data_IF_293206261652
#
_entry.id   IF_293206261652
#
_cell.length_a   1.000
_cell.length_b   1.000
_cell.length_c   1.000
_cell.angle_alpha   90.00
_cell.angle_beta   90.00
_cell.angle_gamma   90.00
#
_symmetry.space_group_name_H-M   'P 1'
#
loop_
_entity.id
_entity.type
_entity.pdbx_description
1 polymer ?
#
# COMPACT_ATOMS: atom_id res chain seq x y z
N UNK A 1 15.03 10.07 28.83
CA UNK A 1 13.52 10.53 28.45
C UNK A 1 12.47 11.10 28.10
N UNK A 2 12.91 12.24 27.57
CA UNK A 2 11.76 13.52 26.88
C UNK A 2 11.89 12.87 25.96
N UNK A 3 13.00 12.72 25.15
CA UNK A 3 13.11 12.00 23.37
C UNK A 3 12.53 10.77 23.36
N UNK A 4 12.66 9.52 24.41
CA UNK A 4 11.86 8.81 24.67
C UNK A 4 10.28 8.98 24.43
N UNK A 5 9.62 9.61 25.07
CA UNK A 5 7.98 9.79 25.53
C UNK A 5 7.84 10.97 23.88
N UNK A 6 8.48 11.89 23.60
CA UNK A 6 8.41 12.52 22.11
C UNK A 6 8.20 11.17 20.89
N UNK A 7 9.39 10.19 20.60
CA UNK A 7 9.36 9.09 20.11
C UNK A 7 8.08 8.65 20.00
N UNK A 8 7.45 7.51 21.03
CA UNK A 8 6.20 7.02 21.49
C UNK A 8 4.88 7.74 21.40
N UNK A 9 4.38 9.16 21.51
CA UNK A 9 3.87 9.96 21.05
C UNK A 9 3.61 10.12 19.83
N UNK A 10 4.46 10.43 19.09
CA UNK A 10 4.81 10.39 17.58
C UNK A 10 4.58 8.88 16.71
N UNK A 11 5.12 7.87 17.21
CA UNK A 11 4.51 6.43 16.66
C UNK A 11 2.74 6.09 17.12
N UNK A 12 2.54 6.75 18.39
CA UNK A 12 0.90 6.45 18.66
C UNK A 12 0.04 7.46 17.83
N UNK A 13 0.42 8.67 17.52
CA UNK A 13 -0.23 9.59 16.34
C UNK A 13 -0.33 9.07 15.41
N UNK A 14 0.35 8.52 14.60
CA UNK A 14 0.88 8.23 13.49
C UNK A 14 0.16 6.85 13.61
N UNK A 15 -0.08 5.62 14.37
CA UNK A 15 -1.10 4.54 14.49
C UNK A 15 -2.18 4.84 15.15
N UNK A 16 -2.90 5.69 15.03
CA UNK A 16 -3.79 6.48 15.89
C UNK A 16 -4.35 6.73 14.00
N UNK A 17 -3.92 7.04 13.00
CA UNK A 17 -4.28 7.05 11.61
C UNK A 17 -4.25 5.84 10.47
N UNK A 18 -4.28 4.37 10.96
CA UNK A 18 -3.84 3.81 10.17
C UNK A 18 -3.97 2.58 11.10
N UNK A 19 -4.87 1.52 10.86
CA UNK A 19 -5.62 0.26 11.57
C UNK A 19 -4.71 -0.61 11.71
N UNK A 20 -3.80 -1.04 10.90
CA UNK A 20 -3.01 -2.03 10.10
C UNK A 20 -1.68 -1.50 10.28
N UNK A 21 -0.68 -1.58 10.65
CA UNK A 21 0.97 -1.63 10.51
C UNK A 21 1.74 -2.83 10.79
N UNK A 22 2.28 -3.45 9.62
CA UNK A 22 3.04 -4.37 9.91
C UNK A 22 3.89 -4.63 11.00
N UNK A 23 4.22 -6.18 11.71
CA UNK A 23 4.98 -5.79 12.35
C UNK A 23 6.32 -6.90 11.99
N UNK A 24 6.26 -7.41 10.53
CA UNK A 24 7.08 -8.52 9.94
C UNK A 24 6.81 -8.18 8.03
N UNK A 25 7.26 -8.88 7.69
CA UNK A 25 7.13 -9.04 6.30
C UNK A 25 6.27 -9.45 5.51
N UNK A 26 5.06 -10.49 6.36
CA UNK A 26 4.12 -11.32 6.06
C UNK A 26 2.74 -11.24 7.23
N UNK A 27 1.77 -11.54 6.48
CA UNK A 27 0.46 -12.29 7.92
C UNK A 27 0.99 -12.75 8.68
N UNK A 28 1.38 -13.75 9.01
CA UNK A 28 2.05 -14.51 10.22
C UNK A 28 2.26 -13.58 10.69
N UNK A 29 3.71 -12.45 10.63
CA UNK A 29 4.33 -11.60 11.36
C UNK A 29 3.34 -10.86 12.31
N UNK A 30 1.95 -10.53 12.40
CA UNK A 30 0.98 -9.71 12.44
C UNK A 30 1.44 -8.30 12.45
N UNK A 31 0.28 -7.35 13.05
CA UNK A 31 0.33 -5.78 12.57
C UNK A 31 0.20 -5.14 13.96
N UNK A 32 0.99 -4.76 13.77
CA UNK A 32 0.61 -3.27 14.92
C UNK A 32 -0.86 -3.03 15.12
N UNK A 33 -1.72 -3.02 15.59
CA UNK A 33 -3.10 -2.66 15.23
C UNK A 33 -3.86 -1.99 16.70
N UNK A 34 -4.70 -1.66 17.08
CA UNK A 34 -5.53 -1.27 18.36
C UNK A 34 -6.44 -2.64 18.72
N UNK A 35 -6.72 -3.44 18.12
CA UNK A 35 -7.69 -4.54 17.84
C UNK A 35 -6.86 -5.67 17.59
N UNK A 36 -6.37 -6.72 18.45
CA UNK A 36 -6.08 -8.03 17.99
C UNK A 36 -7.19 -8.89 17.59
N UNK A 37 -6.29 -9.46 16.24
CA UNK A 37 -6.85 -10.54 15.56
C UNK A 37 -7.77 -10.16 14.05
N UNK A 38 -7.77 -8.77 14.03
CA UNK A 38 -8.72 -8.43 12.83
C UNK A 38 -7.99 -7.55 11.73
N UNK A 39 -6.99 -7.42 11.97
CA UNK A 39 -6.08 -7.22 10.71
C UNK A 39 -5.18 -8.05 9.99
N UNK A 40 -5.91 -9.19 10.07
CA UNK A 40 -4.90 -10.96 9.93
C UNK A 40 -6.05 -11.42 8.69
N UNK A 41 -7.25 -10.44 8.91
CA UNK A 41 -8.34 -11.29 8.43
C UNK A 41 -8.32 -10.61 6.62
N UNK A 42 -8.91 -11.52 5.49
CA UNK A 42 -8.68 -10.94 4.39
C UNK A 42 -10.06 -10.28 3.97
N UNK A 43 -11.40 -9.64 4.51
CA UNK A 43 -12.18 -8.95 4.22
C UNK A 43 -12.56 -7.97 5.71
N UNK A 44 -12.09 -6.65 5.48
CA UNK A 44 -11.96 -5.61 6.59
C UNK A 44 -12.40 -4.28 5.76
N UNK A 45 -12.94 -3.44 6.77
CA UNK A 45 -12.57 -1.91 6.18
C UNK A 45 -11.81 -1.16 6.55
N UNK A 46 -10.65 -2.16 7.17
CA UNK A 46 -9.48 -1.21 7.52
C UNK A 46 -8.45 -0.99 6.34
N UNK A 47 -7.53 -0.15 6.57
CA UNK A 47 -6.66 0.68 6.54
C UNK A 47 -5.36 0.29 6.85
N UNK A 48 -4.63 -0.60 5.78
CA UNK A 48 -2.87 -1.19 6.12
C UNK A 48 -2.18 0.17 5.87
N UNK A 49 -1.08 0.10 6.38
CA UNK A 49 0.06 1.07 6.17
C UNK A 49 1.57 0.60 6.05
N UNK A 50 2.24 0.00 4.79
CA UNK A 50 3.20 -0.62 4.93
C UNK A 50 4.51 0.73 4.09
N UNK A 51 5.10 0.33 5.35
CA UNK A 51 6.95 0.73 5.23
C UNK A 51 7.73 -0.15 4.83
N UNK A 52 7.71 -1.11 4.41
CA UNK A 52 8.78 -1.70 4.17
C UNK A 52 8.17 -3.34 4.00
N UNK A 53 9.56 -4.03 3.01
CA UNK A 53 8.98 -5.24 2.25
C UNK A 53 7.72 -6.26 2.78
N UNK A 54 7.34 -6.31 2.17
CA UNK A 54 5.55 -7.63 2.60
C UNK A 54 5.61 -8.45 1.32
N UNK A 55 4.91 -9.18 1.92
CA UNK A 55 4.78 -10.51 0.91
C UNK A 55 3.09 -11.17 1.59
N UNK A 56 2.04 -11.18 0.83
CA UNK A 56 0.68 -11.72 0.58
C UNK A 56 0.96 -13.16 0.07
N UNK A 57 0.58 -14.36 0.31
CA UNK A 57 0.04 -15.07 -0.33
C UNK A 57 -1.26 -15.93 -0.32
N UNK A 58 -2.23 -15.80 0.81
CA UNK A 58 -3.05 -16.24 0.72
C UNK A 58 -4.07 -16.25 -0.44
N UNK A 59 -4.99 -17.42 -0.44
CA UNK A 59 -5.80 -17.81 -1.61
C UNK A 59 -6.57 -17.12 -1.99
N UNK A 60 -7.23 -16.29 -1.17
CA UNK A 60 -8.15 -15.43 -1.51
C UNK A 60 -8.13 -13.65 -1.99
N UNK A 61 -9.00 -13.17 -1.98
CA UNK A 61 -8.38 -11.42 -2.40
C UNK A 61 -8.36 -10.90 -1.02
N UNK A 62 -7.26 -10.14 -0.64
CA UNK A 62 -7.79 -9.25 0.34
C UNK A 62 -8.37 -8.33 -0.24
N UNK A 63 -9.31 -8.08 0.69
CA UNK A 63 -10.21 -6.86 1.06
C UNK A 63 -9.84 -5.93 1.96
N UNK A 64 -9.88 -4.27 1.83
CA UNK A 64 -9.33 -3.62 2.41
C UNK A 64 -9.94 -2.14 2.11
N UNK A 65 -10.10 -1.21 2.87
CA UNK A 65 -10.34 0.16 2.62
C UNK A 65 -9.61 1.01 2.07
N UNK A 66 -8.58 1.03 2.68
CA UNK A 66 -7.34 1.63 1.83
C UNK A 66 -5.73 1.14 2.08
N UNK A 67 -4.98 1.04 1.47
CA UNK A 67 -3.74 1.03 1.46
C UNK A 67 -2.47 1.86 1.20
N UNK A 68 -2.04 2.31 2.42
CA UNK A 68 -1.15 3.68 2.56
C UNK A 68 0.32 2.79 2.11
N UNK A 69 1.68 3.63 1.20
CA UNK A 69 2.25 2.88 0.49
C UNK A 69 3.87 4.01 1.17
N UNK A 70 4.74 4.05 1.99
CA UNK A 70 5.30 4.87 2.48
C UNK A 70 7.10 4.34 2.58
N UNK A 71 7.74 4.97 1.58
CA UNK A 71 9.35 4.44 2.14
C UNK A 71 9.60 4.13 0.06
N UNK A 72 10.83 3.10 0.64
CA UNK A 72 11.33 2.80 -0.79
C UNK A 72 11.40 1.15 -0.54
N UNK A 73 10.43 0.44 -0.74
CA UNK A 73 10.40 -1.48 -0.49
C UNK A 73 9.33 -2.11 -1.96
N UNK A 74 9.46 -3.07 -1.99
CA UNK A 74 8.87 -3.96 -2.27
C UNK A 74 7.18 -4.51 -2.01
N UNK A 75 6.63 -4.53 -2.04
CA UNK A 75 4.80 -5.22 -2.26
C UNK A 75 4.36 -6.34 -3.36
N UNK A 76 4.48 -7.75 -3.01
CA UNK A 76 4.29 -8.77 -3.33
C UNK A 76 3.14 -9.42 -2.98
N UNK A 77 2.20 -9.48 -3.99
CA UNK A 77 1.19 -10.23 -3.88
C UNK A 77 1.12 -12.11 -4.92
N UNK A 78 1.63 -13.40 -3.94
CA UNK A 78 2.27 -14.03 -5.41
C UNK A 78 0.78 -15.35 -5.84
N UNK A 79 -0.37 -15.08 -4.86
CA UNK A 79 -1.80 -16.01 -4.91
C UNK A 79 -2.56 -15.00 -5.99
N UNK A 80 -3.71 -14.39 -4.80
CA UNK A 80 -4.30 -13.58 -5.20
C UNK A 80 -4.29 -11.95 -5.32
N UNK A 81 -5.50 -10.95 -5.85
CA UNK A 81 -5.31 -9.61 -5.94
C UNK A 81 -5.24 -9.58 -4.12
N UNK A 82 -4.48 -7.93 -4.20
CA UNK A 82 -4.77 -7.36 -2.91
C UNK A 82 -5.85 -6.01 -3.58
N UNK A 83 -7.10 -6.53 -2.88
CA UNK A 83 -8.05 -5.33 -3.26
C UNK A 83 -7.91 -4.34 -1.99
N UNK A 84 -7.74 -3.11 -2.52
CA UNK A 84 -8.16 -2.10 -1.72
C UNK A 84 -9.57 -1.11 -2.32
N UNK A 85 -10.29 -0.57 -1.62
CA UNK A 85 -11.49 0.74 -2.56
C UNK A 85 -10.11 1.91 -2.73
N UNK A 86 -8.95 2.37 -1.83
CA UNK A 86 -8.15 3.38 -2.47
C UNK A 86 -6.44 2.83 -1.79
N UNK A 87 -5.37 3.26 -2.94
CA UNK A 87 -4.19 3.00 -2.93
C UNK A 87 -3.95 4.41 -2.73
N UNK A 88 -2.74 4.45 -1.81
CA UNK A 88 -2.09 5.94 -1.88
C UNK A 88 -0.09 5.79 -1.77
N UNK A 89 0.07 6.07 -2.85
CA UNK A 89 1.81 6.11 -2.87
C UNK A 89 2.09 7.74 -1.87
N UNK A 90 2.25 7.43 -1.01
CA UNK A 90 3.17 8.67 -0.31
C UNK A 90 4.27 9.48 -1.11
N UNK A 91 4.62 10.61 -1.02
CA UNK A 91 5.53 11.64 -1.49
C UNK A 91 6.64 11.12 -1.06
N UNK A 92 7.37 10.74 -2.24
CA UNK A 92 9.13 10.50 -2.35
C UNK A 92 9.10 9.19 -1.87
N UNK A 93 8.08 8.19 -2.40
CA UNK A 93 8.37 6.71 -2.34
C UNK A 93 8.58 6.02 -3.55
N UNK A 94 9.18 4.97 -3.18
CA UNK A 94 9.59 3.92 -4.62
C UNK A 94 9.17 2.77 -4.16
N UNK A 95 8.08 2.10 -4.38
CA UNK A 95 7.27 1.31 -4.58
C UNK A 95 7.02 0.20 -5.65
N UNK A 96 7.74 -1.08 -5.21
CA UNK A 96 7.76 -2.40 -6.60
C UNK A 96 6.33 -2.85 -6.31
N UNK A 97 5.27 -2.57 -7.12
CA UNK A 97 4.31 -3.76 -6.94
C UNK A 97 4.35 -5.42 -8.06
N UNK A 98 4.72 -6.21 -7.20
CA UNK A 98 4.62 -7.45 -7.92
C UNK A 98 3.30 -8.26 -7.49
N UNK A 99 2.77 -8.84 -8.70
CA UNK A 99 1.68 -9.88 -8.44
C UNK A 99 0.42 -8.62 -8.90
N UNK A 100 -0.70 -9.30 -8.10
CA UNK A 100 -1.72 -8.89 -8.64
C UNK A 100 -2.54 -7.70 -7.44
N UNK A 101 -2.79 -6.25 -7.83
CA UNK A 101 -3.23 -5.49 -7.17
C UNK A 101 -4.23 -4.68 -8.20
N UNK A 102 -5.44 -4.36 -6.90
CA UNK A 102 -6.88 -3.49 -7.47
C UNK A 102 -7.10 -2.55 -7.02
N UNK A 103 -7.81 -1.83 -7.39
CA UNK A 103 -9.09 -0.35 -6.37
C UNK A 103 -9.70 -0.03 -6.79
N UNK A 104 -10.40 0.18 -5.99
CA UNK A 104 -12.28 0.39 -6.70
C UNK A 104 -12.40 1.96 -7.03
N UNK A 105 -11.56 2.49 -5.99
CA UNK A 105 -12.16 4.41 -6.09
C UNK A 105 -10.74 4.69 -6.88
N UNK A 106 -9.67 5.03 -6.15
CA UNK A 106 -8.59 5.67 -6.31
C UNK A 106 -7.23 5.12 -6.22
N UNK A 107 -6.17 5.67 -7.43
CA UNK A 107 -4.83 5.17 -7.07
C UNK A 107 -4.35 6.77 -6.96
N UNK A 108 -3.69 7.03 -5.97
CA UNK A 108 -3.23 8.36 -5.56
C UNK A 108 -1.65 8.08 -5.37
N UNK A 109 -0.94 8.50 -6.11
CA UNK A 109 0.19 8.88 -6.94
C UNK A 109 1.00 10.47 -5.87
N UNK A 110 1.62 10.40 -5.04
CA UNK A 110 2.04 11.45 -4.42
C UNK A 110 3.65 12.12 -5.07
N UNK A 111 3.37 13.12 -5.06
CA UNK A 111 4.65 13.89 -5.37
C UNK A 111 5.76 13.05 -5.46
N UNK A 112 7.03 13.66 -6.46
CA UNK A 112 8.59 13.05 -6.75
C UNK A 112 8.69 11.55 -6.12
N UNK A 113 7.43 11.04 -6.28
CA UNK A 113 7.28 9.46 -6.44
C UNK A 113 7.51 8.83 -7.48
N UNK A 114 8.19 7.30 -7.83
CA UNK A 114 8.32 6.02 -8.21
C UNK A 114 7.45 5.07 -7.75
N UNK A 115 7.06 4.43 -9.47
CA UNK A 115 6.02 3.15 -9.11
C UNK A 115 7.01 2.42 -10.01
N UNK A 116 7.12 1.14 -9.77
CA UNK A 116 7.14 -0.08 -11.11
C UNK A 116 6.12 -1.09 -10.71
N UNK A 117 5.60 -1.05 -11.64
CA UNK A 117 4.76 -2.76 -11.66
C UNK A 117 5.29 -3.33 -12.08
N UNK A 118 4.80 -5.11 -11.77
CA UNK A 118 5.41 -6.16 -12.29
C UNK A 118 4.49 -7.28 -11.80
N UNK A 119 3.61 -6.96 -13.15
CA UNK A 119 2.40 -8.05 -12.79
C UNK A 119 0.65 -7.63 -13.08
N UNK A 120 -0.31 -7.52 -12.93
CA UNK A 120 -1.32 -6.95 -13.32
C UNK A 120 -1.79 -5.21 -12.15
N UNK A 121 -2.09 -4.33 -12.50
CA UNK A 121 -2.62 -3.83 -11.59
C UNK A 121 -3.70 -2.90 -12.19
N UNK A 122 -4.90 -3.06 -12.01
CA UNK A 122 -6.43 -2.08 -11.95
C UNK A 122 -7.12 -1.46 -10.96
N UNK A 123 -7.44 -0.55 -11.70
CA UNK A 123 -8.02 0.82 -11.13
C UNK A 123 -9.39 0.63 -11.83
N UNK A 124 -10.93 0.67 -11.27
CA UNK A 124 -12.23 0.65 -11.85
C UNK A 124 -12.53 2.49 -12.05
N UNK A 125 -12.00 3.16 -10.91
CA UNK A 125 -12.75 4.79 -11.08
C UNK A 125 -11.64 6.01 -11.43
N UNK A 126 -10.70 6.00 -10.47
CA UNK A 126 -9.47 7.36 -10.69
C UNK A 126 -8.05 6.82 -10.18
N UNK A 127 -7.25 7.67 -11.10
CA UNK A 127 -6.07 7.36 -10.95
C UNK A 127 -5.36 9.15 -11.18
N UNK A 128 -4.59 9.41 -9.71
CA UNK A 128 -4.42 11.00 -9.96
C UNK A 128 -2.56 10.46 -9.19
N UNK A 129 -2.32 11.63 -9.84
CA UNK A 129 -0.99 11.91 -10.23
C UNK A 129 -0.75 13.36 -9.49
N UNK A 130 -0.08 13.44 -8.39
CA UNK A 130 0.11 14.95 -7.32
C UNK A 130 1.28 15.76 -8.22
N UNK A 131 2.46 15.07 -9.26
CA UNK A 131 2.75 15.88 -10.06
C UNK A 131 2.57 14.76 -11.71
N UNK A 132 3.46 15.95 -12.75
CA UNK A 132 3.32 15.08 -13.96
C UNK A 132 3.69 14.15 -13.79
N UNK A 133 3.27 13.05 -14.37
CA UNK A 133 4.40 11.62 -14.66
C UNK A 133 5.14 11.52 -15.46
N UNK A 134 6.31 11.21 -15.17
CA UNK A 134 7.31 10.63 -16.92
C UNK A 134 7.06 9.17 -16.89
N UNK A 135 7.38 8.96 -17.91
CA UNK A 135 7.46 6.74 -18.17
C UNK A 135 8.76 7.48 -18.56
N UNK A 136 9.38 5.85 -18.24
CA UNK A 136 10.57 5.60 -18.15
C UNK A 136 11.18 5.50 -19.62
N UNK A 137 9.20 4.90 -21.04
CA UNK A 137 9.79 4.58 -22.05
C UNK A 137 8.78 5.55 -22.78
N UNK A 138 8.77 6.03 -23.80
CA UNK A 138 8.13 6.87 -24.43
C UNK A 138 6.96 5.41 -25.24
N UNK A 139 5.54 5.67 -25.22
CA UNK A 139 4.02 5.38 -25.37
C UNK A 139 4.34 5.31 -27.30
N UNK A 140 4.17 4.06 -27.78
CA UNK A 140 4.04 4.13 -29.30
C UNK A 140 2.06 4.16 -29.21
N UNK A 141 1.60 5.19 -29.74
CA UNK A 141 0.88 5.52 -29.60
C UNK A 141 0.06 5.08 -31.06
N UNK A 142 -0.34 3.84 -31.35
CA UNK A 142 -1.31 3.49 -32.75
C UNK A 142 -2.26 3.67 -32.92
N UNK A 143 -2.45 5.18 -33.28
CA UNK A 143 -3.48 5.74 -33.96
C UNK A 143 -4.71 4.85 -34.68
N UNK A 144 -5.62 4.45 -34.43
CA UNK A 144 -6.42 3.81 -35.39
C UNK A 144 -7.32 4.81 -35.98
#
# INVERSE_FOLDING_TARGET
MLIYYIILLIICIHAKAYDCIPLGDKFEDGFNDKIDTLCKTTNNDYSYHFKSNFTYSLTKPMECKSTYFNGTFTMTSLKDYWNAKNFYIKQHSQITLNGKFHTREEFNIGKNSKIIWNGNVSFERLITFETTPSLNQPQFNYLE
#
